data_IF_562991866639
#
_entry.id   IF_562991866639
#
_cell.length_a   1.000
_cell.length_b   1.000
_cell.length_c   1.000
_cell.angle_alpha   90.00
_cell.angle_beta   90.00
_cell.angle_gamma   90.00
#
_symmetry.space_group_name_H-M   'P 1'
#
loop_
_entity.id
_entity.type
_entity.pdbx_description
1 polymer ?
#
# COMPACT_ATOMS: atom_id res chain seq x y z
N UNK A 1 -9.90 2.22 -36.95
CA UNK A 1 -9.50 3.50 -36.77
C UNK A 1 -9.76 4.38 -35.51
N UNK A 2 -10.14 3.72 -34.31
CA UNK A 2 -11.28 4.19 -33.49
C UNK A 2 -10.61 4.65 -32.39
N UNK A 3 -9.38 4.46 -31.45
CA UNK A 3 -9.07 4.97 -30.36
C UNK A 3 -8.84 6.36 -30.49
N UNK A 4 -8.33 6.98 -31.65
CA UNK A 4 -7.85 8.72 -31.40
C UNK A 4 -9.05 9.70 -30.88
N UNK A 5 -10.42 9.14 -31.05
CA UNK A 5 -11.30 10.09 -30.40
C UNK A 5 -11.81 9.97 -28.97
N UNK A 6 -11.30 8.83 -28.42
CA UNK A 6 -11.97 8.72 -26.81
C UNK A 6 -10.36 9.11 -26.11
N UNK A 7 -9.45 9.02 -26.78
CA UNK A 7 -8.31 9.85 -25.88
C UNK A 7 -8.48 11.34 -25.62
N UNK A 8 -8.96 12.02 -27.22
CA UNK A 8 -8.66 13.40 -27.28
C UNK A 8 -10.10 13.68 -26.24
N UNK A 9 -11.19 13.00 -25.82
CA UNK A 9 -12.32 13.50 -25.03
C UNK A 9 -11.99 13.10 -23.40
N UNK A 10 -11.22 12.77 -23.04
CA UNK A 10 -10.13 12.58 -21.67
C UNK A 10 -9.36 13.60 -21.38
N UNK A 11 -8.29 13.94 -22.34
CA UNK A 11 -7.78 15.31 -21.83
C UNK A 11 -8.46 16.51 -22.28
N UNK A 12 -9.39 16.57 -22.97
CA UNK A 12 -9.98 17.99 -23.26
C UNK A 12 -10.89 18.04 -21.42
N UNK A 13 -11.41 16.90 -20.92
CA UNK A 13 -12.08 16.71 -19.38
C UNK A 13 -10.68 16.95 -18.46
N UNK A 14 -10.07 16.53 -18.52
CA UNK A 14 -8.74 16.92 -17.71
C UNK A 14 -8.75 18.27 -17.52
N UNK A 15 -8.28 18.76 -18.55
CA UNK A 15 -8.03 20.17 -19.15
C UNK A 15 -9.03 20.70 -18.65
N UNK A 16 -10.10 20.83 -18.86
CA UNK A 16 -11.59 21.39 -18.27
C UNK A 16 -11.39 21.63 -16.34
N UNK A 17 -11.00 20.49 -15.98
CA UNK A 17 -11.19 20.48 -14.47
C UNK A 17 -9.77 21.52 -13.97
N UNK A 18 -8.43 21.57 -14.76
CA UNK A 18 -7.61 22.28 -14.31
C UNK A 18 -8.01 23.50 -14.81
N UNK A 19 -8.26 24.09 -15.90
CA UNK A 19 -9.16 25.48 -15.70
C UNK A 19 -10.06 25.76 -14.84
N UNK A 20 -10.87 25.14 -14.28
CA UNK A 20 -11.58 25.33 -13.67
C UNK A 20 -11.04 25.94 -12.29
N UNK A 21 -10.12 24.86 -11.43
CA UNK A 21 -9.84 25.14 -10.32
C UNK A 21 -8.22 25.91 -10.68
N UNK A 22 -7.74 26.10 -11.87
CA UNK A 22 -6.79 26.81 -11.88
C UNK A 22 -6.42 28.05 -10.81
N UNK A 23 -7.22 28.92 -10.10
CA UNK A 23 -7.10 29.48 -9.20
C UNK A 23 -6.79 29.22 -7.79
N UNK A 24 -7.60 27.72 -7.34
CA UNK A 24 -7.10 27.33 -5.82
C UNK A 24 -6.25 26.37 -5.91
N UNK A 25 -5.40 25.84 -7.30
CA UNK A 25 -4.13 25.16 -7.87
C UNK A 25 -2.94 25.97 -7.35
N UNK A 26 -3.12 26.82 -8.41
CA UNK A 26 -2.46 28.10 -8.47
C UNK A 26 -1.99 28.65 -7.17
N UNK A 27 -2.89 28.80 -5.98
CA UNK A 27 -2.70 29.23 -4.81
C UNK A 27 -1.99 28.39 -4.03
N UNK A 28 -3.09 27.31 -4.19
CA UNK A 28 -1.99 25.76 -3.13
C UNK A 28 -0.23 25.78 -3.20
N UNK A 29 -0.55 25.76 -4.73
CA UNK A 29 1.57 25.71 -5.11
C UNK A 29 1.72 26.68 -5.01
N UNK A 30 1.42 27.64 -4.83
CA UNK A 30 2.09 29.38 -4.33
C UNK A 30 2.31 29.28 -2.85
N UNK A 31 1.21 28.29 -2.04
CA UNK A 31 1.68 28.57 -0.46
C UNK A 31 2.82 27.44 -0.30
N UNK A 32 2.30 26.07 -1.06
CA UNK A 32 3.46 24.95 -1.18
C UNK A 32 5.01 25.57 -1.52
N UNK A 33 4.91 26.53 -2.48
CA UNK A 33 6.64 26.98 -3.06
C UNK A 33 7.01 28.48 -1.87
N UNK A 34 5.76 29.25 -1.38
CA UNK A 34 6.20 30.33 -0.30
C UNK A 34 6.44 29.24 1.50
N UNK A 35 5.73 28.26 1.88
CA UNK A 35 5.83 27.47 3.06
C UNK A 35 7.12 26.94 2.26
N UNK A 36 7.84 26.26 1.29
CA UNK A 36 9.27 25.61 1.11
C UNK A 36 10.63 26.50 1.62
N UNK A 37 9.79 27.60 0.55
CA UNK A 37 10.91 28.76 1.00
C UNK A 37 11.12 28.89 1.84
N UNK A 38 10.01 28.71 3.20
CA UNK A 38 10.37 29.36 4.13
C UNK A 38 11.14 28.52 5.30
N UNK A 39 10.61 27.34 5.02
CA UNK A 39 11.88 26.21 5.62
C UNK A 39 12.94 26.12 5.19
N UNK A 40 13.32 26.17 4.21
CA UNK A 40 14.74 26.45 3.24
C UNK A 40 15.61 27.60 2.84
N UNK A 41 15.83 28.72 4.29
CA UNK A 41 16.73 29.86 3.55
C UNK A 41 18.16 29.44 3.60
N UNK A 42 18.55 27.97 3.85
CA UNK A 42 19.99 27.97 3.79
C UNK A 42 19.98 26.45 2.96
N UNK A 43 18.87 25.79 3.08
CA UNK A 43 18.71 24.37 1.58
C UNK A 43 19.12 24.74 0.12
N UNK A 44 18.68 25.55 -0.53
CA UNK A 44 19.09 25.87 -1.69
C UNK A 44 20.63 25.67 -2.57
N UNK A 45 21.31 26.22 -1.43
CA UNK A 45 22.79 26.40 -2.00
C UNK A 45 23.55 24.91 -2.11
N UNK A 46 23.31 24.09 -1.11
CA UNK A 46 23.87 22.78 -1.35
C UNK A 46 23.43 22.16 -2.38
N UNK A 47 22.44 22.32 -3.36
CA UNK A 47 22.60 21.57 -4.66
C UNK A 47 23.31 22.44 -5.20
N UNK A 48 23.04 23.42 -5.78
CA UNK A 48 24.18 24.70 -6.27
C UNK A 48 25.57 24.19 -6.12
N UNK A 49 25.80 24.86 -5.12
CA UNK A 49 27.37 24.12 -4.73
C UNK A 49 27.82 23.05 -5.60
N UNK A 50 27.32 21.68 -5.19
CA UNK A 50 27.31 20.43 -5.48
C UNK A 50 27.32 20.55 -7.38
N UNK A 51 26.17 20.80 -7.83
CA UNK A 51 26.25 20.99 -9.06
C UNK A 51 27.55 21.61 -9.66
N UNK A 52 28.04 22.91 -8.96
CA UNK A 52 29.21 23.42 -9.27
C UNK A 52 30.70 22.62 -9.09
N UNK A 53 30.46 21.92 -8.26
CA UNK A 53 31.38 20.70 -8.17
C UNK A 53 31.46 19.42 -9.09
N UNK A 54 30.85 19.33 -10.18
CA UNK A 54 30.48 18.58 -11.21
C UNK A 54 29.55 17.48 -11.03
N UNK A 55 28.89 17.62 -9.63
CA UNK A 55 27.75 16.59 -9.81
C UNK A 55 26.91 16.90 -10.28
N UNK A 56 26.11 16.02 -11.36
CA UNK A 56 25.26 15.86 -12.53
C UNK A 56 23.89 15.75 -11.88
N UNK A 57 23.03 16.74 -11.92
CA UNK A 57 21.38 16.82 -11.30
C UNK A 57 20.77 15.65 -12.07
N UNK A 58 20.37 14.78 -10.92
CA UNK A 58 19.08 13.77 -11.43
C UNK A 58 17.67 14.70 -12.16
N UNK A 59 17.76 14.79 -13.61
CA UNK A 59 16.70 15.84 -13.99
C UNK A 59 15.75 14.85 -13.84
N UNK A 60 14.38 15.66 -13.18
CA UNK A 60 13.53 15.28 -13.39
C UNK A 60 12.80 14.41 -15.11
N UNK A 61 13.17 13.36 -15.21
CA UNK A 61 12.87 12.85 -16.34
C UNK A 61 10.92 12.77 -16.06
N UNK A 62 10.20 13.50 -16.39
CA UNK A 62 8.74 13.17 -16.21
C UNK A 62 8.39 12.57 -16.83
N UNK A 63 8.70 11.24 -16.93
CA UNK A 63 8.17 10.68 -18.21
C UNK A 63 7.05 10.10 -18.52
N UNK A 64 6.87 10.34 -20.32
CA UNK A 64 6.03 10.59 -21.11
C UNK A 64 4.30 10.17 -20.20
N UNK A 65 3.43 10.97 -20.55
CA UNK A 65 1.90 10.46 -20.71
C UNK A 65 1.73 9.58 -21.43
N UNK A 66 1.44 8.19 -20.29
CA UNK A 66 1.33 6.88 -20.38
C UNK A 66 1.19 6.12 -19.22
N UNK A 67 0.82 4.92 -19.19
CA UNK A 67 1.14 4.02 -18.21
C UNK A 67 2.24 3.60 -18.09
N UNK A 68 2.53 3.30 -16.53
CA UNK A 68 4.57 3.34 -16.72
C UNK A 68 4.47 1.78 -17.39
N UNK A 69 5.73 1.55 -18.49
CA UNK A 69 6.33 0.02 -18.97
C UNK A 69 7.05 -0.23 -18.13
N UNK A 70 7.53 0.37 -16.80
CA UNK A 70 8.53 -0.44 -15.49
C UNK A 70 7.82 0.49 -14.14
N UNK A 71 7.81 -0.47 -13.36
CA UNK A 71 7.62 -0.44 -12.39
C UNK A 71 9.05 -0.17 -11.99
N UNK A 72 8.90 1.03 -10.54
CA UNK A 72 10.18 1.08 -9.80
C UNK A 72 10.08 0.28 -8.34
N UNK A 73 11.39 -0.43 -7.96
CA UNK A 73 11.49 -1.05 -7.08
C UNK A 73 11.91 0.06 -5.88
N UNK A 74 11.59 0.41 -5.03
CA UNK A 74 11.81 1.01 -3.44
C UNK A 74 12.28 -0.05 -2.57
N UNK A 75 13.19 -0.01 -1.68
CA UNK A 75 13.19 -0.40 -0.49
C UNK A 75 13.49 0.71 0.71
N UNK A 76 12.44 0.79 1.49
CA UNK A 76 13.12 1.79 2.76
C UNK A 76 12.60 3.15 1.86
N UNK A 77 11.81 3.50 0.98
CA UNK A 77 11.54 4.66 0.46
C UNK A 77 12.99 4.45 -0.48
N UNK A 78 14.33 4.16 -0.52
CA UNK A 78 15.25 4.33 -1.46
C UNK A 78 14.83 3.68 -3.05
N UNK A 79 15.27 4.10 -4.39
CA UNK A 79 15.00 3.59 -5.49
C UNK A 79 16.34 2.71 -5.62
N UNK A 80 15.79 1.24 -6.06
CA UNK A 80 16.85 0.32 -5.98
C UNK A 80 16.83 -0.16 -7.46
N UNK A 81 15.58 0.11 -8.28
CA UNK A 81 16.06 -0.25 -9.87
C UNK A 81 14.16 -0.27 -10.36
N UNK A 82 14.51 -1.35 -11.72
CA UNK A 82 12.98 -0.83 -12.05
C UNK A 82 12.68 -2.60 -12.59
N UNK A 83 11.28 -2.55 -12.77
CA UNK A 83 10.94 -3.92 -13.54
C UNK A 83 9.92 -3.64 -14.22
N UNK A 84 9.97 -4.30 -15.43
CA UNK A 84 9.21 -4.87 -16.91
C UNK A 84 7.81 -5.27 -15.86
N UNK A 85 6.47 -4.15 -16.52
CA UNK A 85 5.49 -4.69 -16.01
C UNK A 85 4.94 -5.71 -16.32
N UNK A 86 5.23 -6.62 -17.19
CA UNK A 86 4.85 -8.10 -18.19
C UNK A 86 5.56 -8.85 -16.43
N UNK A 87 6.58 -8.74 -15.38
CA UNK A 87 7.46 -9.79 -15.05
C UNK A 87 7.38 -9.54 -13.41
N UNK A 88 6.32 -8.13 -12.87
CA UNK A 88 6.48 -7.76 -11.84
C UNK A 88 5.46 -8.60 -10.95
N UNK A 89 4.66 -9.14 -10.97
CA UNK A 89 3.69 -10.14 -10.33
C UNK A 89 4.33 -11.50 -10.38
N UNK A 90 5.17 -11.97 -11.51
CA UNK A 90 6.20 -13.41 -11.10
C UNK A 90 6.73 -12.74 -10.32
N UNK A 91 7.53 -11.55 -9.90
CA UNK A 91 8.76 -11.36 -9.19
C UNK A 91 8.14 -11.37 -7.65
N UNK A 92 6.74 -10.64 -7.63
CA UNK A 92 6.24 -10.57 -6.39
C UNK A 92 5.39 -11.80 -5.90
N UNK A 93 5.12 -12.68 -6.20
CA UNK A 93 5.21 -14.21 -6.17
C UNK A 93 6.58 -14.94 -5.36
N UNK A 94 7.09 -14.73 -6.38
CA UNK A 94 8.94 -15.32 -5.87
C UNK A 94 9.02 -15.06 -4.79
N UNK A 95 9.43 -13.28 -4.07
CA UNK A 95 9.89 -13.16 -2.85
C UNK A 95 9.15 -13.48 -2.08
N UNK A 96 7.37 -13.79 -2.26
CA UNK A 96 7.04 -13.81 -1.26
C UNK A 96 7.18 -15.45 -0.83
N UNK A 97 7.22 -16.28 -1.81
CA UNK A 97 7.75 -17.69 -2.03
C UNK A 97 9.16 -17.78 -0.97
N UNK A 98 10.37 -16.99 -1.50
CA UNK A 98 11.16 -16.80 -0.65
C UNK A 98 11.57 -16.44 0.82
N UNK A 99 10.33 -15.61 0.99
CA UNK A 99 9.85 -15.45 2.77
C UNK A 99 9.48 -16.33 3.40
N UNK A 100 9.00 -17.49 2.63
CA UNK A 100 8.39 -18.24 3.29
C UNK A 100 8.91 -19.62 3.68
N UNK A 101 10.39 -19.66 2.72
CA UNK A 101 11.10 -20.83 2.51
C UNK A 101 12.33 -20.23 3.66
N UNK A 102 12.51 -19.17 4.19
CA UNK A 102 13.65 -19.24 5.39
C UNK A 102 14.70 -19.06 4.61
N UNK A 103 14.75 -18.37 3.38
CA UNK A 103 15.74 -18.92 2.32
C UNK A 103 17.01 -17.15 3.31
N UNK A 104 18.31 -17.94 3.12
CA UNK A 104 18.99 -17.13 3.93
C UNK A 104 19.22 -15.57 2.91
N UNK A 105 18.72 -14.23 3.35
CA UNK A 105 19.05 -13.77 3.12
C UNK A 105 17.55 -12.54 2.71
N UNK A 106 16.67 -13.37 3.14
CA UNK A 106 15.21 -12.44 3.16
C UNK A 106 14.26 -12.27 4.56
N UNK A 107 14.29 -11.31 5.33
CA UNK A 107 13.62 -11.08 6.20
C UNK A 107 11.73 -11.63 6.17
N UNK A 108 11.60 -12.24 6.84
CA UNK A 108 10.52 -13.14 7.24
C UNK A 108 9.16 -11.94 7.53
N UNK A 109 9.49 -10.76 8.08
CA UNK A 109 8.60 -9.73 8.64
C UNK A 109 8.71 -8.45 7.10
N UNK A 110 9.83 -9.51 5.96
CA UNK A 110 9.35 -8.25 4.92
C UNK A 110 7.91 -7.70 4.36
N UNK A 111 7.72 -6.92 4.11
CA UNK A 111 6.60 -7.01 3.49
C UNK A 111 6.91 -6.24 2.31
N UNK A 112 5.90 -6.88 1.59
CA UNK A 112 5.93 -6.42 -0.33
C UNK A 112 4.66 -5.96 -0.79
N UNK A 113 4.85 -4.30 -0.72
CA UNK A 113 3.59 -3.59 -1.27
C UNK A 113 3.62 -3.81 -3.13
N UNK A 114 3.35 -4.49 -3.28
CA UNK A 114 3.01 -4.31 -4.79
C UNK A 114 1.68 -3.60 -5.10
N UNK A 115 1.91 -2.44 -5.85
CA UNK A 115 0.80 -1.80 -6.43
C UNK A 115 0.62 -1.38 -7.63
N UNK A 116 -1.07 -2.32 -8.27
CA UNK A 116 -0.97 -2.34 -9.23
C UNK A 116 -1.40 -1.55 -10.07
N UNK A 117 -1.20 -1.30 -11.78
CA UNK A 117 -1.20 -0.52 -12.78
C UNK A 117 -2.62 0.01 -12.32
N UNK A 118 -3.47 0.98 -12.16
CA UNK A 118 -4.94 1.52 -11.74
C UNK A 118 -5.19 3.01 -12.47
N UNK A 119 -6.20 3.18 -13.09
CA UNK A 119 -6.52 4.65 -13.54
C UNK A 119 -7.20 5.48 -12.38
N UNK A 120 -6.30 6.60 -11.94
CA UNK A 120 -6.48 7.74 -10.86
C UNK A 120 -6.54 6.76 -9.60
N UNK A 121 -5.80 5.60 -9.48
CA UNK A 121 -4.92 4.95 -7.95
C UNK A 121 -3.68 5.47 -7.61
N UNK A 122 -3.72 4.76 -6.53
CA UNK A 122 -1.95 5.03 -6.05
C UNK A 122 -0.99 4.64 -7.09
N UNK A 123 -0.06 5.42 -7.02
CA UNK A 123 0.88 5.61 -8.28
C UNK A 123 1.73 3.80 -8.34
N UNK A 124 1.86 3.45 -9.40
CA UNK A 124 2.49 1.81 -9.51
C UNK A 124 3.47 1.77 -9.14
N UNK A 125 4.12 0.26 -8.19
CA UNK A 125 5.24 0.29 -7.81
C UNK A 125 5.60 -0.73 -7.01
N UNK A 126 6.59 -1.49 -6.97
CA UNK A 126 7.00 -2.06 -5.89
C UNK A 126 7.95 -1.72 -4.65
N UNK A 127 6.78 -1.57 -3.32
CA UNK A 127 7.43 -0.77 -2.21
C UNK A 127 7.26 -2.12 -1.34
N UNK A 128 9.04 -2.19 -1.20
CA UNK A 128 9.90 -3.08 -0.03
C UNK A 128 10.19 -2.50 1.46
N UNK A 129 9.52 -2.83 2.55
CA UNK A 129 9.61 -2.26 4.10
C UNK A 129 10.74 -3.37 4.38
N UNK A 130 11.46 -2.93 5.12
CA UNK A 130 12.36 -3.59 6.26
C UNK A 130 12.96 -3.04 7.17
N UNK A 131 12.12 -1.56 7.63
CA UNK A 131 12.09 -0.76 8.69
C UNK A 131 11.73 -1.24 9.99
N UNK A 132 12.01 -0.89 10.82
CA UNK A 132 11.52 -1.10 12.34
C UNK A 132 10.29 -0.61 12.98
N UNK A 133 9.55 -0.70 13.71
CA UNK A 133 7.83 -0.24 14.07
C UNK A 133 7.01 -0.20 13.37
N UNK A 134 6.94 -0.99 11.94
CA UNK A 134 5.66 -1.41 11.04
C UNK A 134 4.72 -2.29 11.94
N UNK A 135 3.65 -2.22 11.53
CA UNK A 135 2.57 -3.43 11.85
C UNK A 135 2.75 -4.18 11.05
N UNK A 136 2.87 -5.46 11.72
CA UNK A 136 2.78 -7.24 10.67
C UNK A 136 1.19 -7.84 11.54
N UNK A 137 1.43 -8.87 10.37
CA UNK A 137 -0.34 -9.67 11.16
C UNK A 137 -0.01 -11.05 10.18
N UNK A 138 -0.09 -11.98 10.94
CA UNK A 138 0.08 -13.55 10.32
C UNK A 138 -1.38 -13.88 9.66
N UNK A 139 -1.10 -13.75 8.50
CA UNK A 139 -1.83 -15.11 8.01
C UNK A 139 -1.22 -16.05 7.16
N UNK A 140 -2.57 -16.87 6.38
CA UNK A 140 -2.14 -18.29 5.74
C UNK A 140 -1.77 -17.49 4.36
N UNK A 141 -1.12 -18.20 3.61
CA UNK A 141 -0.73 -18.11 2.11
C UNK A 141 -0.97 -19.34 1.46
N UNK A 142 -2.12 -19.12 0.23
CA UNK A 142 -2.76 -20.15 -0.37
C UNK A 142 -1.85 -20.76 -1.83
N UNK A 143 -0.88 -19.90 -1.79
CA UNK A 143 -0.10 -20.42 -3.21
C UNK A 143 0.69 -21.61 -3.41
N UNK A 144 1.03 -21.70 -1.61
CA UNK A 144 2.07 -22.98 -1.34
C UNK A 144 1.43 -23.69 -0.39
N UNK A 145 0.50 -24.87 -1.16
CA UNK A 145 -0.11 -25.89 0.27
C UNK A 145 1.18 -26.73 0.64
N UNK A 146 1.82 -26.18 1.46
CA UNK A 146 2.69 -27.16 2.30
C UNK A 146 2.38 -27.97 3.55
N UNK A 147 2.47 -29.06 3.64
CA UNK A 147 1.89 -29.90 4.83
C UNK A 147 2.37 -29.51 6.08
N UNK A 148 3.28 -29.00 6.66
CA UNK A 148 3.86 -28.31 7.97
C UNK A 148 3.85 -27.06 7.86
N UNK A 149 2.69 -25.73 8.58
CA UNK A 149 2.65 -24.69 9.14
C UNK A 149 3.27 -23.90 8.60
N UNK A 150 4.21 -24.20 7.55
CA UNK A 150 5.16 -22.83 7.09
C UNK A 150 4.38 -22.02 5.28
N UNK A 151 3.00 -21.83 5.76
CA UNK A 151 2.27 -21.32 4.83
C UNK A 151 2.16 -19.91 5.79
N UNK A 152 2.14 -19.44 7.01
CA UNK A 152 2.31 -18.72 7.62
C UNK A 152 3.04 -17.31 6.97
N UNK A 153 2.44 -16.29 6.52
CA UNK A 153 2.65 -15.17 5.73
C UNK A 153 2.66 -14.21 6.53
N UNK A 154 3.70 -13.04 7.40
CA UNK A 154 3.54 -11.65 8.17
C UNK A 154 3.31 -10.76 7.20
N UNK A 155 1.82 -10.34 7.03
CA UNK A 155 1.76 -9.02 6.00
C UNK A 155 1.98 -7.43 6.66
N UNK A 156 1.78 -6.83 6.20
CA UNK A 156 1.49 -5.22 6.80
C UNK A 156 0.48 -5.20 6.06
N UNK A 157 0.03 -3.81 6.29
CA UNK A 157 -1.06 -2.82 6.24
C UNK A 157 -0.66 -2.19 5.02
N UNK A 158 -0.35 -1.86 4.40
CA UNK A 158 0.27 -1.44 3.04
C UNK A 158 -0.27 -1.80 2.10
N UNK A 159 0.67 -3.24 1.86
CA UNK A 159 0.32 -4.50 0.99
C UNK A 159 -1.49 -5.26 1.31
N UNK A 160 -1.76 -5.20 2.61
CA UNK A 160 -2.87 -5.64 2.42
C UNK A 160 -3.79 -5.11 2.10
N UNK A 161 -3.79 -3.60 1.76
CA UNK A 161 -4.66 -2.89 0.44
C UNK A 161 -4.76 -3.18 -0.61
N UNK A 162 -3.91 -3.94 -1.50
CA UNK A 162 -4.04 -4.60 -2.72
C UNK A 162 -3.95 -5.92 -2.83
N UNK A 163 -4.12 -7.04 -1.72
CA UNK A 163 -4.58 -7.67 -1.51
C UNK A 163 -6.00 -8.36 -1.47
N UNK A 164 -6.15 -9.74 -2.22
CA UNK A 164 -7.35 -10.66 -1.55
C UNK A 164 -7.02 -11.88 -0.71
N UNK A 165 -7.99 -11.72 0.04
CA UNK A 165 -8.24 -12.15 1.35
C UNK A 165 -8.95 -13.00 1.83
N UNK A 166 -9.33 -13.99 1.70
CA UNK A 166 -10.42 -14.54 2.01
C UNK A 166 -10.53 -15.00 3.87
N UNK A 167 -11.68 -15.14 4.42
CA UNK A 167 -12.32 -15.18 5.51
C UNK A 167 -12.49 -16.66 5.89
N UNK A 168 -12.42 -17.66 6.66
CA UNK A 168 -12.25 -18.87 7.11
C UNK A 168 -13.80 -19.00 7.84
N UNK A 169 -14.72 -18.14 7.19
CA UNK A 169 -16.38 -18.09 7.79
C UNK A 169 -17.06 -19.00 6.90
N UNK A 170 -16.36 -19.54 5.18
CA UNK A 170 -17.48 -20.53 4.50
C UNK A 170 -17.83 -19.21 3.74
N UNK A 171 -17.86 -18.27 3.54
CA UNK A 171 -18.48 -17.53 2.53
C UNK A 171 -17.76 -16.84 1.58
N UNK A 172 -17.78 -16.24 0.54
CA UNK A 172 -17.10 -16.15 -0.64
C UNK A 172 -16.74 -14.11 0.01
N UNK A 173 -17.58 -13.45 0.70
CA UNK A 173 -16.88 -12.31 1.50
C UNK A 173 -17.60 -11.41 0.31
N UNK A 174 -18.62 -11.96 -0.94
CA UNK A 174 -19.11 -10.88 -1.94
C UNK A 174 -17.85 -10.69 -2.69
N UNK A 175 -16.76 -11.26 -2.84
CA UNK A 175 -15.52 -11.10 -4.31
C UNK A 175 -16.02 -11.83 -4.87
N UNK A 176 -15.65 -11.01 -6.63
CA UNK A 176 -15.58 -11.45 -7.47
C UNK A 176 -15.02 -12.45 -7.96
N UNK A 177 -15.29 -13.31 -8.95
CA UNK A 177 -14.68 -13.93 -9.65
C UNK A 177 -13.59 -14.04 -10.23
N UNK A 178 -13.51 -12.73 -10.67
CA UNK A 178 -12.30 -12.12 -11.41
C UNK A 178 -10.90 -12.35 -10.78
N UNK A 179 -11.07 -11.76 -9.47
CA UNK A 179 -10.02 -11.93 -8.45
C UNK A 179 -9.99 -12.82 -7.67
N UNK A 180 -9.48 -14.30 -7.52
CA UNK A 180 -9.48 -15.56 -6.68
C UNK A 180 -8.45 -14.97 -5.54
N UNK A 181 -8.89 -15.01 -4.61
CA UNK A 181 -8.17 -14.99 -3.10
C UNK A 181 -6.70 -16.03 -3.54
N UNK A 182 -5.52 -15.04 -2.92
CA UNK A 182 -4.12 -15.21 -2.72
C UNK A 182 -3.94 -15.97 -1.21
N UNK A 183 -4.48 -15.80 -0.54
CA UNK A 183 -4.62 -15.74 0.93
C UNK A 183 -6.04 -15.83 1.70
N UNK A 184 -5.65 -16.20 2.96
CA UNK A 184 -6.99 -16.68 3.94
C UNK A 184 -6.23 -16.44 5.38
N UNK A 185 -7.81 -15.62 6.11
CA UNK A 185 -7.26 -15.50 7.54
C UNK A 185 -6.85 -16.74 8.04
N UNK A 186 -6.35 -16.94 9.47
CA UNK A 186 -5.65 -18.14 10.33
C UNK A 186 -7.06 -18.13 10.94
N UNK A 187 -8.02 -17.39 11.71
CA UNK A 187 -9.40 -17.63 12.24
C UNK A 187 -9.83 -16.75 11.76
N UNK A 188 -11.10 -16.39 11.81
CA UNK A 188 -12.32 -15.04 11.57
C UNK A 188 -11.69 -14.30 12.69
N UNK A 189 -11.82 -14.70 13.81
CA UNK A 189 -11.51 -13.84 15.12
C UNK A 189 -10.63 -13.09 15.44
N UNK A 190 -9.83 -13.26 14.77
CA UNK A 190 -8.13 -12.59 14.54
C UNK A 190 -8.06 -11.13 14.25
N UNK A 191 -9.37 -10.66 13.84
CA UNK A 191 -9.46 -9.06 13.73
C UNK A 191 -9.71 -8.72 14.61
N UNK A 192 -10.29 -9.71 16.14
CA UNK A 192 -10.71 -8.71 17.25
C UNK A 192 -10.23 -9.00 18.11
N UNK A 193 -9.92 -7.97 18.88
CA UNK A 193 -9.22 -7.02 20.10
C UNK A 193 -9.41 -8.51 21.53
N UNK A 194 -8.53 -8.96 22.18
CA UNK A 194 -8.88 -9.80 23.11
C UNK A 194 -10.12 -9.68 24.07
N UNK A 195 -10.46 -8.49 24.09
CA UNK A 195 -11.54 -8.02 25.25
C UNK A 195 -12.75 -8.44 23.98
N UNK A 196 -12.62 -7.73 23.01
CA UNK A 196 -13.94 -8.15 21.89
C UNK A 196 -14.14 -9.58 21.62
N UNK A 197 -13.30 -10.84 21.76
CA UNK A 197 -12.99 -11.88 21.69
C UNK A 197 -13.62 -12.69 22.85
N UNK A 198 -13.91 -12.30 23.73
CA UNK A 198 -14.55 -12.62 25.01
C UNK A 198 -16.00 -12.65 25.05
N UNK A 199 -16.13 -11.96 24.31
CA UNK A 199 -18.03 -11.38 24.74
C UNK A 199 -18.99 -12.85 23.48
N UNK A 200 -19.38 -13.52 24.44
CA UNK A 200 -20.02 -14.79 23.94
C UNK A 200 -20.77 -13.96 22.72
N UNK A 201 -21.19 -15.21 21.67
CA UNK A 201 -22.16 -14.45 20.49
C UNK A 201 -22.05 -13.92 20.02
N UNK A 202 -20.57 -12.47 20.05
CA UNK A 202 -21.04 -11.36 19.38
C UNK A 202 -21.41 -10.68 18.05
N UNK A 203 -21.38 -11.85 16.89
CA UNK A 203 -22.19 -12.00 15.93
C UNK A 203 -23.46 -11.49 16.25
N UNK A 204 -23.98 -12.42 17.36
CA UNK A 204 -25.63 -12.18 17.19
C UNK A 204 -25.86 -10.78 17.83
N UNK A 205 -24.93 -10.01 18.00
CA UNK A 205 -25.44 -8.70 18.69
C UNK A 205 -25.27 -7.49 18.05
N UNK A 206 -26.15 -6.43 17.92
CA UNK A 206 -26.30 -5.37 17.52
C UNK A 206 -24.39 -4.51 17.71
N UNK A 207 -23.88 -4.26 17.09
CA UNK A 207 -22.02 -3.69 17.06
C UNK A 207 -22.12 -2.87 18.22
N UNK A 208 -22.85 -1.60 18.41
CA UNK A 208 -22.86 -0.74 19.76
C UNK A 208 -23.08 -1.17 21.05
N UNK A 209 -23.53 -2.30 20.69
CA UNK A 209 -23.67 -3.49 21.93
C UNK A 209 -22.30 -4.02 22.66
N UNK A 210 -21.65 -4.64 21.79
CA UNK A 210 -20.33 -5.32 21.82
C UNK A 210 -19.10 -4.25 22.31
N UNK A 211 -19.53 -2.99 21.31
CA UNK A 211 -18.73 -1.83 21.81
C UNK A 211 -18.87 -1.60 23.34
N UNK A 212 -19.90 -1.22 23.58
CA UNK A 212 -20.37 -0.78 24.97
C UNK A 212 -19.53 -2.00 26.34
N UNK A 213 -19.93 -3.19 26.03
CA UNK A 213 -19.21 -4.35 26.79
C UNK A 213 -17.28 -4.12 26.58
N UNK A 214 -17.31 -4.48 25.68
CA UNK A 214 -15.46 -3.88 25.87
C UNK A 214 -15.44 -2.69 26.49
N UNK A 215 -15.73 -1.53 26.67
CA UNK A 215 -15.59 -0.52 27.60
C UNK A 215 -16.00 -0.87 28.77
N UNK A 216 -16.69 -1.50 29.03
CA UNK A 216 -17.92 -2.02 30.66
C UNK A 216 -16.03 -2.90 31.11
N UNK A 217 -16.03 -3.51 30.18
CA UNK A 217 -14.77 -4.95 30.56
C UNK A 217 -13.30 -4.22 30.85
N UNK A 218 -12.86 -3.42 30.12
CA UNK A 218 -11.64 -2.46 30.46
C UNK A 218 -11.64 -1.73 31.47
N UNK A 219 -10.89 -2.29 32.57
CA UNK A 219 -10.59 -1.06 34.21
C UNK A 219 -10.30 0.12 33.96
N UNK A 220 -9.70 0.67 32.93
CA UNK A 220 -9.35 1.88 32.76
C UNK A 220 -9.77 3.06 32.44
N UNK A 221 -11.09 2.50 31.85
CA UNK A 221 -11.99 3.73 31.47
C UNK A 221 -13.12 3.82 32.83
N UNK A 222 -12.97 3.20 34.02
CA UNK A 222 -13.39 3.48 35.33
C UNK A 222 -13.34 4.37 35.81
N UNK A 223 -11.66 5.06 35.62
CA UNK A 223 -11.00 5.69 36.37
C UNK A 223 -10.69 6.96 36.52
N UNK A 224 -11.55 7.80 35.07
CA UNK A 224 -11.73 9.24 34.93
C UNK A 224 -13.37 9.31 35.11
N UNK A 225 -13.58 9.47 36.52
CA UNK A 225 -14.73 9.75 36.74
C UNK A 225 -14.62 10.39 38.57
#
# INVERSE_FOLDING_TARGET
MDNMGSFCLQIAQVKSVLDRNSGMIGRAVENMITMGKLASQSGLDLPQALVGVGMTPLSPKLERAGPPEVFFVLLDGCVIGSIVSSRVEKAVSHIRLLKLSASKGIPNDLEVGYVPLSMGGAYPGLYLFTSPSRFVRPIRNLSHPSKENLDIELIGPFEQAFMEIRCTDGGDGGRSDAFPATHEEIHPTAVLSVVANLTPWSDHNQSPRNMYQCQRECPFVRKVR
#
